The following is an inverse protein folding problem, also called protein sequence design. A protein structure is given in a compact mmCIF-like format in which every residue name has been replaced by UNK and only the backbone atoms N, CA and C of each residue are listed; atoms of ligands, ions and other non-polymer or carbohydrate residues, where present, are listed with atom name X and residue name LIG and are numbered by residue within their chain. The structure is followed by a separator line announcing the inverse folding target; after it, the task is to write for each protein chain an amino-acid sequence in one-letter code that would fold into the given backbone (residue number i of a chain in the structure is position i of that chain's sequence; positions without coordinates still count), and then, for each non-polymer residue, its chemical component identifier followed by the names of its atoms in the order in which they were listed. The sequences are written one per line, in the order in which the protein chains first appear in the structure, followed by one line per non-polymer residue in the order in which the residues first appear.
data_IF_834328951812
#
_entry.id   IF_834328951812
#
_cell.length_a   1.000
_cell.length_b   1.000
_cell.length_c   1.000
_cell.angle_alpha   90.00
_cell.angle_beta   90.00
_cell.angle_gamma   90.00
#
_symmetry.space_group_name_H-M   'P 1'
#
loop_
_entity.id
_entity.type
_entity.pdbx_description
1 polymer ?
#
# COMPACT_ATOMS: atom_id res chain seq x y z
N UNK A 1 17.39 3.90 -2.37
CA UNK A 1 16.64 4.17 -0.81
C UNK A 1 16.48 3.14 -0.33
N UNK A 2 15.65 2.19 -1.26
CA UNK A 2 14.98 0.72 -0.49
C UNK A 2 15.29 -0.16 0.62
N UNK A 3 16.97 0.29 -0.10
CA UNK A 3 17.28 -0.98 0.65
C UNK A 3 18.54 -0.57 1.77
N UNK A 4 17.99 0.56 2.42
CA UNK A 4 18.55 1.45 3.85
C UNK A 4 18.10 0.96 4.96
N UNK A 5 19.13 0.15 5.68
CA UNK A 5 18.52 0.00 7.42
C UNK A 5 17.93 0.97 7.84
N UNK A 6 17.69 2.29 7.61
CA UNK A 6 16.76 2.90 8.17
C UNK A 6 15.77 2.89 7.80
N UNK A 7 15.34 2.91 6.96
CA UNK A 7 13.96 2.38 6.36
C UNK A 7 13.47 0.98 6.63
N UNK A 8 13.96 -0.41 6.97
CA UNK A 8 13.73 -1.08 7.09
C UNK A 8 13.25 -0.77 8.61
N UNK A 9 14.05 -0.48 9.27
CA UNK A 9 13.99 -0.22 10.85
C UNK A 9 12.38 0.50 10.45
N UNK A 10 12.28 2.23 10.11
CA UNK A 10 10.98 2.32 9.91
C UNK A 10 9.76 2.23 10.15
N UNK A 11 10.02 1.43 9.07
CA UNK A 11 8.73 0.58 7.98
C UNK A 11 8.33 -0.70 9.09
N UNK A 12 9.48 -1.28 9.89
CA UNK A 12 8.50 -2.09 10.72
C UNK A 12 7.57 -1.26 12.07
N UNK A 13 8.50 -0.39 11.91
CA UNK A 13 8.02 0.43 13.61
C UNK A 13 6.56 1.04 13.01
N UNK A 14 6.54 1.90 11.90
CA UNK A 14 5.37 2.19 11.30
C UNK A 14 4.31 1.45 11.19
N UNK A 15 4.33 -0.42 10.45
CA UNK A 15 3.64 -1.18 10.52
C UNK A 15 3.14 -1.64 11.67
N UNK A 16 3.91 -1.69 13.03
CA UNK A 16 3.34 -1.80 14.51
C UNK A 16 2.50 -0.87 14.97
N UNK A 17 2.40 0.52 14.12
CA UNK A 17 1.58 1.96 14.92
C UNK A 17 0.43 1.43 14.09
N UNK A 18 0.75 1.06 12.50
CA UNK A 18 -0.55 1.18 11.09
C UNK A 18 -0.87 -0.17 11.12
N UNK A 19 -1.29 -1.11 11.65
CA UNK A 19 -1.46 -2.62 11.30
C UNK A 19 -2.28 -2.99 10.57
N UNK A 20 -3.41 -1.53 9.99
CA UNK A 20 -4.62 -1.95 8.90
C UNK A 20 -4.40 -1.45 7.30
N UNK A 21 -4.95 -1.97 6.56
CA UNK A 21 -4.81 -1.48 5.19
C UNK A 21 -5.46 -0.18 5.27
N UNK A 22 -4.71 0.69 4.79
CA UNK A 22 -5.63 1.93 4.65
C UNK A 22 -6.57 1.68 3.15
N UNK A 23 -6.48 0.66 2.26
CA UNK A 23 -7.80 0.21 0.71
C UNK A 23 -8.55 -0.12 1.52
N UNK A 24 -8.54 -1.53 2.25
CA UNK A 24 -9.84 -2.30 2.84
C UNK A 24 -10.33 -2.40 4.22
N UNK A 25 -9.30 -1.99 5.32
CA UNK A 25 -9.58 -1.59 6.29
C UNK A 25 -9.44 -2.62 7.53
N UNK A 26 -8.91 -3.51 6.99
CA UNK A 26 -8.60 -4.99 7.56
C UNK A 26 -7.43 -4.93 7.95
N UNK A 27 -7.20 -5.73 9.27
CA UNK A 27 -5.56 -5.78 10.09
C UNK A 27 -4.77 -7.02 9.52
N UNK A 28 -3.21 -6.91 9.61
CA UNK A 28 -2.39 -7.54 9.09
C UNK A 28 -1.50 -6.65 7.95
N UNK A 29 -1.62 -5.60 8.00
CA UNK A 29 -0.96 -4.60 6.62
C UNK A 29 0.54 -5.14 6.94
N UNK A 30 1.47 -5.10 5.72
CA UNK A 30 2.99 -5.98 5.81
C UNK A 30 3.38 -5.13 4.59
N UNK A 31 2.88 -4.35 4.04
CA UNK A 31 3.67 -3.42 3.03
C UNK A 31 3.48 -1.90 3.40
N UNK A 32 4.41 -0.83 3.46
CA UNK A 32 4.42 0.11 3.17
C UNK A 32 4.40 1.09 1.87
N UNK A 33 3.68 1.77 1.71
CA UNK A 33 3.65 2.27 0.29
C UNK A 33 3.80 3.87 0.43
N UNK A 34 3.76 4.70 -0.59
CA UNK A 34 4.02 6.17 -0.89
C UNK A 34 2.69 6.69 -1.07
N UNK A 35 1.79 7.48 -1.01
CA UNK A 35 0.69 7.93 -1.44
C UNK A 35 0.83 8.31 -3.06
N UNK A 36 1.85 9.71 -2.72
CA UNK A 36 2.23 10.33 -3.84
C UNK A 36 3.83 9.69 -4.08
N UNK A 37 4.06 9.41 -5.77
CA UNK A 37 5.06 8.95 -6.03
C UNK A 37 6.50 9.63 -5.87
N UNK A 38 7.70 9.62 -4.99
CA UNK A 38 8.58 10.23 -4.93
C UNK A 38 9.53 10.77 -5.65
N UNK A 39 9.35 10.14 -6.78
CA UNK A 39 10.08 10.22 -8.06
C UNK A 39 11.63 10.95 -7.95
N UNK A 40 12.57 10.22 -6.58
CA UNK A 40 13.99 10.69 -6.36
C UNK A 40 14.18 11.41 -5.58
N UNK A 41 12.75 12.82 -4.89
CA UNK A 41 12.75 13.31 -3.54
C UNK A 41 12.98 12.48 -2.74
N UNK A 42 13.72 13.00 -2.18
CA UNK A 42 14.13 12.02 -0.71
C UNK A 42 13.35 12.49 0.56
N UNK A 43 12.63 14.63 0.43
CA UNK A 43 11.95 14.80 1.86
C UNK A 43 10.60 13.88 1.57
N UNK A 44 10.73 13.94 0.47
CA UNK A 44 8.95 13.46 -0.51
C UNK A 44 8.65 12.14 -0.01
N UNK A 45 10.17 10.95 0.26
CA UNK A 45 10.34 9.36 0.61
C UNK A 45 10.38 9.01 2.17
N UNK A 46 10.99 10.29 2.73
CA UNK A 46 10.62 9.90 4.52
C UNK A 46 9.53 10.75 5.06
N UNK A 47 8.56 11.45 3.99
CA UNK A 47 7.54 11.80 4.66
C UNK A 47 6.69 10.98 5.02
N UNK A 48 6.21 10.12 6.57
CA UNK A 48 5.39 9.65 7.07
C UNK A 48 4.22 9.89 6.80
N UNK A 49 4.19 10.96 6.57
CA UNK A 49 2.31 11.70 5.93
C UNK A 49 2.20 11.49 4.04
N UNK A 50 3.43 11.12 3.52
CA UNK A 50 3.31 10.04 2.64
C UNK A 50 2.90 8.78 2.66
N UNK A 51 3.36 8.16 3.85
CA UNK A 51 2.85 6.59 3.65
C UNK A 51 1.91 6.10 3.95
N UNK A 52 1.67 5.03 3.55
CA UNK A 52 0.12 4.10 3.49
C UNK A 52 0.63 2.66 3.87
N UNK A 53 0.13 2.57 5.00
CA UNK A 53 -0.16 0.35 5.35
C UNK A 53 -0.98 -0.17 4.56
N UNK A 54 -0.99 -1.04 3.88
CA UNK A 54 -1.35 -1.67 2.67
C UNK A 54 -0.97 -3.46 3.28
N UNK A 55 -2.21 -4.08 2.61
CA UNK A 55 -1.76 -5.79 2.08
C UNK A 55 -0.49 -6.05 0.79
N UNK A 56 0.17 -6.72 0.52
CA UNK A 56 0.86 -6.89 -0.25
C UNK A 56 -0.55 -7.42 -1.55
N UNK A 57 -1.43 -8.15 -1.40
CA UNK A 57 -2.27 -8.40 -2.38
C UNK A 57 -3.16 -6.83 -2.83
N UNK A 58 -3.29 -5.73 -2.03
CA UNK A 58 -4.03 -4.66 -2.53
C UNK A 58 -3.44 -4.01 -2.82
N UNK A 59 -1.67 -3.58 -2.24
CA UNK A 59 -0.88 -3.05 -3.04
C UNK A 59 -0.69 -3.09 -4.81
N UNK A 60 -0.24 -4.73 -4.82
CA UNK A 60 -0.38 -5.21 -6.18
C UNK A 60 -1.37 -5.14 -7.23
N UNK A 61 -2.84 -5.51 -6.34
CA UNK A 61 -3.98 -4.95 -7.54
C UNK A 61 -3.71 -3.22 -7.99
N UNK A 62 -3.85 -2.57 -6.98
CA UNK A 62 -3.81 -1.19 -7.29
C UNK A 62 -2.94 -0.95 -8.66
N UNK A 63 -1.53 -1.15 -8.25
CA UNK A 63 -0.63 -1.20 -9.44
C UNK A 63 -1.23 -2.07 -10.52
N UNK A 64 -1.79 -3.02 -10.47
CA UNK A 64 -2.14 -3.47 -11.82
C UNK A 64 -2.85 -2.90 -12.44
N UNK A 65 -3.98 -2.34 -11.75
CA UNK A 65 -5.09 -1.31 -12.47
C UNK A 65 -4.37 -0.40 -12.75
N UNK A 66 -3.67 0.41 -12.26
CA UNK A 66 -2.84 1.55 -12.70
C UNK A 66 -2.27 1.22 -13.94
N UNK A 67 -1.61 0.56 -14.23
CA UNK A 67 -0.86 0.13 -15.38
C UNK A 67 -2.27 0.26 -16.58
N UNK A 68 -3.31 -0.68 -16.27
CA UNK A 68 -3.79 -1.38 -17.31
C UNK A 68 -4.97 0.29 -17.57
N UNK A 69 -4.71 1.50 -17.23
CA UNK A 69 -5.78 2.81 -17.36
C UNK A 69 -7.35 2.69 -16.99
N UNK A 70 -7.63 1.65 -15.60
CA UNK A 70 -9.14 1.43 -15.55
C UNK A 70 -8.87 1.82 -13.73
N UNK A 71 -9.57 2.85 -13.76
CA UNK A 71 -9.89 3.13 -12.20
C UNK A 71 -11.31 2.43 -11.52
N UNK A 72 -10.80 1.93 -10.34
CA UNK A 72 -10.93 0.64 -9.86
C UNK A 72 -12.20 0.71 -8.97
N UNK A 73 -13.74 0.29 -9.11
CA UNK A 73 -14.30 0.04 -7.96
C UNK A 73 -13.79 -1.30 -7.08
N UNK A 74 -12.94 -1.51 -6.41
CA UNK A 74 -12.33 -2.45 -5.87
C UNK A 74 -13.31 -3.18 -4.95
N UNK A 75 -14.31 -2.72 -4.05
CA UNK A 75 -14.92 -3.30 -3.22
C UNK A 75 -16.62 -3.53 -3.24
N UNK A 76 -17.16 -4.23 -3.24
CA UNK A 76 -18.68 -4.41 -3.27
C UNK A 76 -18.74 -3.55 -1.80
N UNK A 77 -20.45 -3.85 -1.47
CA UNK A 77 -20.25 -3.20 0.05
C UNK A 77 -20.47 -4.33 0.94
N UNK A 78 -20.09 -5.48 0.74
CA UNK A 78 -19.60 -6.58 1.65
C UNK A 78 -18.00 -6.65 1.78
N UNK A 79 -17.52 -5.94 1.47
CA UNK A 79 -16.01 -5.88 1.62
C UNK A 79 -15.37 -7.44 0.78
N UNK A 80 -15.87 -7.82 -0.45
CA UNK A 80 -14.71 -8.80 -1.31
C UNK A 80 -14.64 -8.20 -2.46
N UNK A 81 -13.49 -8.34 -2.78
CA UNK A 81 -12.62 -8.24 -3.84
C UNK A 81 -13.93 -8.66 -4.96
N UNK A 82 -14.20 -7.48 -5.86
CA UNK A 82 -15.40 -7.95 -7.16
C UNK A 82 -14.19 -8.28 -8.75
N UNK A 83 -14.05 -9.51 -8.74
CA UNK A 83 -13.61 -9.94 -9.97
C UNK A 83 -11.95 -10.57 -9.51
N UNK A 84 -11.52 -11.57 -9.43
CA UNK A 84 -11.18 -12.86 -9.75
C UNK A 84 -11.78 -14.32 -9.22
N UNK A 85 -12.74 -14.79 -10.05
CA UNK A 85 -12.42 -16.31 -10.14
C UNK A 85 -11.50 -17.13 -10.21
N UNK A 86 -10.54 -17.67 -9.39
CA UNK A 86 -9.77 -18.61 -9.67
C UNK A 86 -10.77 -19.94 -9.68
N UNK A 87 -10.32 -20.39 -10.95
CA UNK A 87 -10.59 -21.66 -11.73
C UNK A 87 -8.69 -22.10 -11.68
#
# INVERSE_FOLDING_TARGET
MYNNRRWRRMRKQWLYIHPRCELCGKPGANVVDHKKPHKGDYDLFWSQDNWQSLHKLCHDSVKACIDNGKTIDIIDEKGSPKGQAWG
#
